data_IF_518334394100
#
_entry.id   IF_518334394100
#
_cell.length_a   1.000
_cell.length_b   1.000
_cell.length_c   1.000
_cell.angle_alpha   90.00
_cell.angle_beta   90.00
_cell.angle_gamma   90.00
#
_symmetry.space_group_name_H-M   'P 1'
#
loop_
_entity.id
_entity.type
_entity.pdbx_description
1 polymer ?
#
# COMPACT_ATOMS: atom_id res chain seq x y z
N UNK A 1 -17.56 -13.90 7.98
CA UNK A 1 -17.95 -14.55 9.08
C UNK A 1 -18.64 -13.26 9.97
N UNK A 2 -19.61 -14.20 10.69
CA UNK A 2 -20.62 -12.69 11.57
C UNK A 2 -20.30 -12.33 12.46
N UNK A 3 -20.53 -11.32 12.85
CA UNK A 3 -19.72 -10.91 14.07
C UNK A 3 -21.06 -9.75 14.99
N UNK A 4 -21.32 -10.40 16.39
CA UNK A 4 -22.04 -9.20 16.93
C UNK A 4 -21.35 -8.18 17.63
N UNK A 5 -22.28 -7.13 17.34
CA UNK A 5 -22.04 -5.76 17.39
C UNK A 5 -22.34 -5.88 19.06
N UNK A 6 -21.16 -5.67 20.13
CA UNK A 6 -21.74 -5.13 21.46
C UNK A 6 -21.66 -3.75 21.97
N UNK A 7 -21.03 -2.96 21.33
CA UNK A 7 -20.49 -1.18 21.26
C UNK A 7 -21.07 -1.40 19.85
N UNK A 8 -22.76 -0.16 19.83
CA UNK A 8 -23.24 0.46 18.83
C UNK A 8 -21.99 1.22 17.61
N UNK A 9 -21.65 1.03 16.92
CA UNK A 9 -21.50 2.00 15.76
C UNK A 9 -21.96 3.76 15.48
N UNK A 10 -21.32 4.58 16.22
CA UNK A 10 -21.92 5.53 16.26
C UNK A 10 -22.54 6.29 14.54
N UNK A 11 -23.54 6.49 14.68
CA UNK A 11 -24.43 6.96 13.38
C UNK A 11 -25.10 5.38 13.29
N UNK A 12 -24.69 4.42 13.24
CA UNK A 12 -25.35 3.13 12.72
C UNK A 12 -26.04 2.65 13.58
N UNK A 13 -26.57 2.63 14.78
CA UNK A 13 -27.21 2.12 16.10
C UNK A 13 -28.21 0.75 15.19
N UNK A 14 -28.61 0.69 14.16
CA UNK A 14 -29.58 -0.20 13.03
C UNK A 14 -28.57 -1.31 13.07
N UNK A 15 -27.54 -1.52 12.99
CA UNK A 15 -26.59 -2.15 13.07
C UNK A 15 -26.45 -3.60 14.38
N UNK A 16 -26.77 -4.45 14.04
CA UNK A 16 -26.64 -5.28 15.73
C UNK A 16 -25.68 -6.32 15.11
N UNK A 17 -25.66 -6.70 13.97
CA UNK A 17 -24.05 -8.05 14.01
C UNK A 17 -23.86 -7.21 12.47
N UNK A 18 -22.77 -7.70 12.01
CA UNK A 18 -21.98 -7.43 10.69
C UNK A 18 -21.14 -8.91 9.86
N UNK A 19 -21.41 -9.04 8.94
CA UNK A 19 -20.92 -10.16 8.07
C UNK A 19 -19.94 -9.38 7.70
N UNK A 20 -18.76 -9.60 7.71
CA UNK A 20 -17.34 -9.59 7.84
C UNK A 20 -16.66 -10.49 6.20
N UNK A 21 -16.71 -9.64 5.21
CA UNK A 21 -16.00 -10.33 3.71
C UNK A 21 -14.40 -9.54 3.58
N UNK A 22 -13.67 -10.55 3.34
CA UNK A 22 -12.12 -10.30 3.33
C UNK A 22 -12.24 -9.58 1.46
N UNK A 23 -11.98 -8.54 0.88
CA UNK A 23 -11.69 -8.40 -0.05
C UNK A 23 -10.03 -8.85 -0.69
N UNK A 24 -9.35 -8.46 0.40
CA UNK A 24 -7.62 -8.38 -0.38
C UNK A 24 -7.05 -8.34 1.07
N UNK A 25 -6.17 -8.41 1.22
CA UNK A 25 -4.62 -7.88 2.64
C UNK A 25 -5.35 -7.04 3.47
N UNK A 26 -5.87 -5.60 2.83
CA UNK A 26 -5.89 -4.58 3.23
C UNK A 26 -7.39 -4.13 3.64
N UNK A 27 -8.32 -4.47 3.03
CA UNK A 27 -9.94 -4.36 2.39
C UNK A 27 -9.95 -5.69 2.51
N UNK A 28 -11.60 -4.74 4.17
CA UNK A 28 -12.51 -5.69 4.11
C UNK A 28 -14.34 -4.98 3.89
N UNK A 29 -14.78 -6.38 3.42
CA UNK A 29 -16.59 -5.40 2.95
C UNK A 29 -17.41 -5.90 4.51
N UNK A 30 -17.97 -5.04 4.95
CA UNK A 30 -18.90 -5.53 6.18
C UNK A 30 -20.23 -5.11 5.48
N UNK A 31 -21.31 -6.00 5.75
CA UNK A 31 -22.62 -6.08 5.32
C UNK A 31 -23.20 -5.67 6.45
N UNK A 32 -24.27 -4.92 7.26
CA UNK A 32 -25.31 -4.46 8.37
C UNK A 32 -25.90 -5.81 8.46
N UNK A 33 -26.50 -6.07 9.74
CA UNK A 33 -27.18 -7.06 9.70
C UNK A 33 -28.42 -6.41 11.10
N UNK A 34 -29.22 -6.82 11.35
CA UNK A 34 -30.34 -6.49 12.51
C UNK A 34 -30.13 -8.16 13.70
N UNK A 35 -31.03 -7.95 14.64
CA UNK A 35 -30.74 -9.04 15.85
C UNK A 35 -31.59 -10.36 15.10
N UNK A 36 -32.74 -10.14 14.30
CA UNK A 36 -32.80 -11.14 13.48
C UNK A 36 -32.05 -11.59 11.97
N UNK A 37 -31.29 -11.58 11.90
CA UNK A 37 -29.78 -12.05 10.91
C UNK A 37 -31.14 -11.21 9.40
N UNK A 38 -31.89 -9.99 9.53
CA UNK A 38 -32.00 -9.52 8.34
C UNK A 38 -31.53 -8.30 7.81
N UNK A 39 -31.13 -8.65 6.67
CA UNK A 39 -30.11 -6.91 5.95
C UNK A 39 -30.68 -5.63 6.57
N UNK A 40 -29.80 -5.20 7.04
CA UNK A 40 -30.52 -3.76 7.50
C UNK A 40 -29.83 -2.22 6.41
N UNK A 41 -29.54 -3.04 5.24
CA UNK A 41 -29.62 -2.17 4.05
C UNK A 41 -27.93 -1.02 4.11
N UNK A 42 -27.16 -1.57 4.62
CA UNK A 42 -25.72 -0.84 4.98
C UNK A 42 -24.61 -1.50 4.91
N UNK A 43 -24.08 -1.30 3.89
CA UNK A 43 -22.32 -1.79 3.38
C UNK A 43 -21.17 -0.79 4.05
N UNK A 44 -20.57 -1.49 4.46
CA UNK A 44 -19.21 -0.43 4.76
C UNK A 44 -18.11 -1.00 4.41
N UNK A 45 -17.20 -0.27 3.81
CA UNK A 45 -15.75 -0.60 3.35
C UNK A 45 -14.74 -0.27 4.64
N UNK A 46 -14.05 -1.03 5.26
CA UNK A 46 -13.01 -1.19 6.56
C UNK A 46 -11.95 -1.21 5.45
N UNK A 47 -10.99 -0.90 6.21
CA UNK A 47 -9.27 -0.91 5.76
C UNK A 47 -8.49 -1.46 7.35
N UNK A 48 -7.70 -2.66 6.88
CA UNK A 48 -6.22 -2.61 7.88
C UNK A 48 -5.52 -1.39 8.37
N UNK A 49 -5.66 -1.04 9.43
CA UNK A 49 -4.81 0.57 9.51
C UNK A 49 -3.18 0.15 9.51
N UNK A 50 -3.08 -0.89 9.74
CA UNK A 50 -1.43 -1.15 10.29
C UNK A 50 -0.76 -1.43 8.58
N UNK A 51 -1.72 -1.73 7.57
CA UNK A 51 -1.25 -1.61 6.34
C UNK A 51 -0.87 -0.48 5.62
N UNK A 52 -1.52 0.95 6.30
CA UNK A 52 -1.69 2.38 5.87
C UNK A 52 -0.42 2.44 6.10
N UNK A 53 -0.07 2.87 7.61
CA UNK A 53 0.19 3.44 9.10
C UNK A 53 1.03 2.27 9.80
N UNK A 54 2.31 2.33 9.14
CA UNK A 54 3.44 1.69 10.05
C UNK A 54 3.43 1.79 11.80
N UNK A 55 3.20 2.91 12.02
CA UNK A 55 3.34 3.11 13.48
C UNK A 55 1.78 3.26 13.92
N UNK A 56 0.82 2.77 13.18
CA UNK A 56 -0.30 2.99 13.83
C UNK A 56 -0.70 1.93 15.14
N UNK A 57 -1.13 2.48 16.10
CA UNK A 57 -1.12 1.34 17.87
C UNK A 57 -1.92 2.47 18.57
N UNK A 58 -2.50 1.69 18.92
CA UNK A 58 -3.49 1.66 20.38
C UNK A 58 -3.77 1.05 21.13
N UNK A 59 -4.46 1.47 22.05
CA UNK A 59 -4.99 0.74 23.27
C UNK A 59 -5.77 0.67 23.56
N UNK A 60 -6.77 -0.71 23.38
CA UNK A 60 -7.95 -1.23 23.58
C UNK A 60 -8.15 -0.41 25.12
N UNK A 61 -9.27 -0.25 25.34
CA UNK A 61 -10.00 0.51 26.75
C UNK A 61 -10.29 -0.79 27.57
N UNK A 62 -9.98 -0.80 28.50
CA UNK A 62 -10.47 -2.26 29.39
C UNK A 62 -12.04 -2.33 29.42
N UNK A 63 -12.71 -0.68 29.27
CA UNK A 63 -14.20 -1.43 28.90
C UNK A 63 -14.62 -2.35 27.58
N UNK A 64 -13.59 -2.02 26.39
CA UNK A 64 -13.76 -2.63 25.40
C UNK A 64 -13.24 -3.97 25.61
N UNK A 65 -12.23 -4.05 26.13
CA UNK A 65 -11.41 -5.81 26.78
C UNK A 65 -12.55 -6.16 26.86
N UNK A 66 -13.23 -6.13 27.94
CA UNK A 66 -13.95 -6.86 28.97
C UNK A 66 -15.45 -6.84 27.72
N UNK A 67 -15.69 -6.13 27.16
CA UNK A 67 -17.25 -6.23 26.80
C UNK A 67 -17.13 -7.62 25.40
N UNK A 68 -15.92 -7.17 24.76
CA UNK A 68 -15.49 -8.53 23.62
C UNK A 68 -14.69 -9.96 24.24
N UNK A 69 -14.11 -9.66 25.67
CA UNK A 69 -13.65 -11.04 26.17
C UNK A 69 -12.45 -10.93 25.83
N UNK A 70 -11.87 -9.76 25.46
CA UNK A 70 -10.30 -10.03 25.31
C UNK A 70 -8.98 -10.19 26.20
N UNK A 71 -8.23 -10.87 26.02
CA UNK A 71 -7.32 -11.57 26.89
C UNK A 71 -5.76 -11.40 25.69
N UNK A 72 -4.60 -11.53 26.67
CA UNK A 72 -3.22 -11.67 25.87
C UNK A 72 -3.01 -12.80 24.73
N UNK A 73 -4.35 -13.64 24.40
CA UNK A 73 -3.99 -14.75 23.23
C UNK A 73 -5.10 -14.31 22.74
N UNK A 74 -5.84 -13.51 22.51
CA UNK A 74 -7.52 -13.30 21.99
C UNK A 74 -6.94 -12.75 20.37
N UNK A 75 -7.75 -13.84 19.68
CA UNK A 75 -7.70 -13.22 18.22
C UNK A 75 -8.11 -12.26 18.00
N UNK A 76 -7.29 -10.79 18.24
CA UNK A 76 -8.32 -9.54 17.31
C UNK A 76 -8.26 -9.02 16.05
N UNK A 77 -8.51 -8.71 15.72
CA UNK A 77 -8.31 -7.89 14.10
C UNK A 77 -9.11 -6.41 14.41
N UNK A 78 -7.99 -5.50 13.86
CA UNK A 78 -8.63 -4.39 13.74
C UNK A 78 -8.62 -3.63 12.74
N UNK A 79 -10.24 -3.00 12.45
CA UNK A 79 -9.88 -1.98 10.69
C UNK A 79 -10.90 -0.65 11.28
N UNK A 80 -9.91 0.15 10.39
CA UNK A 80 -10.89 1.58 10.23
C UNK A 80 -11.79 1.72 9.11
N UNK A 81 -12.90 3.05 9.36
CA UNK A 81 -13.83 2.74 8.16
C UNK A 81 -13.22 3.92 7.41
N UNK A 82 -13.91 3.51 5.90
CA UNK A 82 -13.90 4.49 5.01
C UNK A 82 -14.85 5.19 4.78
N UNK A 83 -14.36 6.61 4.13
CA UNK A 83 -15.33 6.76 2.76
C UNK A 83 -14.87 6.82 1.49
N UNK A 84 -15.14 5.93 0.77
CA UNK A 84 -15.06 5.57 -0.66
C UNK A 84 -14.87 6.93 -1.22
N UNK A 85 -13.97 7.37 -2.26
CA UNK A 85 -13.87 8.21 -3.53
C UNK A 85 -13.64 7.57 -4.29
N UNK A 86 -13.73 8.44 -6.02
CA UNK A 86 -13.44 8.02 -7.27
C UNK A 86 -12.35 9.33 -7.48
N UNK A 87 -11.10 8.89 -7.73
CA UNK A 87 -10.30 7.76 -7.67
C UNK A 87 -10.28 7.40 -6.00
N UNK A 88 -10.07 5.99 -5.96
CA UNK A 88 -9.93 5.16 -4.60
C UNK A 88 -8.91 5.94 -3.62
N UNK A 89 -7.69 6.50 -4.35
CA UNK A 89 -6.80 6.68 -3.14
C UNK A 89 -7.27 8.41 -2.20
N UNK A 90 -8.18 8.87 -3.35
CA UNK A 90 -8.54 10.32 -2.58
C UNK A 90 -9.82 9.64 -1.36
N UNK A 91 -10.37 8.44 -1.25
CA UNK A 91 -10.97 7.67 0.13
C UNK A 91 -10.49 8.57 1.31
N UNK A 92 -10.97 8.54 2.11
CA UNK A 92 -10.83 9.01 3.51
C UNK A 92 -11.10 7.85 4.72
N UNK A 93 -9.84 7.82 5.80
CA UNK A 93 -10.07 6.48 6.49
C UNK A 93 -10.21 7.50 7.91
N UNK A 94 -11.29 7.00 8.91
CA UNK A 94 -11.25 7.23 9.98
C UNK A 94 -10.47 6.65 10.81
N UNK A 95 -9.11 7.27 10.91
CA UNK A 95 -8.10 6.41 12.34
C UNK A 95 -8.86 6.34 13.76
N UNK A 96 -9.68 7.32 14.25
CA UNK A 96 -9.92 7.48 15.45
C UNK A 96 -11.07 6.61 16.02
N UNK A 97 -12.01 6.17 14.85
CA UNK A 97 -12.78 5.00 15.49
C UNK A 97 -12.83 3.86 14.68
N UNK A 98 -11.50 3.16 15.29
CA UNK A 98 -11.74 1.27 14.86
C UNK A 98 -12.63 0.84 15.29
N UNK A 99 -12.56 -0.23 14.36
CA UNK A 99 -13.53 -1.81 14.88
C UNK A 99 -12.93 -3.18 15.57
N UNK A 100 -12.96 -3.39 16.55
CA UNK A 100 -12.70 -4.22 16.96
C UNK A 100 -12.91 -5.81 16.71
N UNK A 101 -12.41 -6.54 16.14
CA UNK A 101 -13.30 -7.91 15.76
C UNK A 101 -12.57 -9.02 16.64
N UNK A 102 -13.22 -9.31 17.69
CA UNK A 102 -12.63 -10.55 18.27
C UNK A 102 -12.95 -11.94 17.26
N UNK A 103 -12.32 -12.61 17.09
CA UNK A 103 -12.39 -13.98 16.31
C UNK A 103 -12.51 -15.35 17.16
N UNK A 104 -12.35 -15.12 18.30
CA UNK A 104 -12.47 -15.83 19.46
C UNK A 104 -13.94 -16.87 19.63
N UNK A 105 -14.86 -15.51 19.99
CA UNK A 105 -16.18 -15.68 20.05
C UNK A 105 -17.26 -14.88 19.27
N UNK A 106 -16.85 -14.15 18.14
CA UNK A 106 -17.46 -13.63 16.98
C UNK A 106 -18.20 -12.28 17.42
N UNK A 107 -17.25 -11.58 18.58
CA UNK A 107 -18.28 -10.12 18.87
C UNK A 107 -17.15 -9.09 18.13
N UNK A 108 -17.73 -8.13 18.28
CA UNK A 108 -17.23 -6.68 17.55
C UNK A 108 -17.56 -5.37 18.15
N UNK A 109 -16.98 -4.38 18.37
CA UNK A 109 -16.88 -3.40 18.82
C UNK A 109 -16.12 -1.92 18.52
N UNK A 110 -17.09 -0.92 17.75
CA UNK A 110 -16.04 0.19 17.67
C UNK A 110 -15.40 0.63 19.41
N UNK A 111 -14.02 1.01 18.74
CA UNK A 111 -13.34 2.09 19.88
C UNK A 111 -13.56 3.49 19.14
N UNK A 112 -13.52 4.32 20.36
CA UNK A 112 -13.46 5.80 20.13
C UNK A 112 -11.99 6.09 20.72
N UNK A 113 -11.39 6.63 19.93
CA UNK A 113 -9.67 7.47 20.28
C UNK A 113 -10.16 8.83 20.37
N UNK A 114 -9.76 9.16 21.75
CA UNK A 114 -9.02 10.50 21.87
C UNK A 114 -8.33 11.14 21.24
N UNK A 115 -8.71 12.37 20.67
CA UNK A 115 -7.52 12.98 19.27
C UNK A 115 -6.30 13.48 20.10
N UNK A 116 -6.56 13.76 21.60
CA UNK A 116 -5.49 14.16 22.71
C UNK A 116 -4.70 13.20 22.72
N UNK A 117 -5.00 11.87 23.35
CA UNK A 117 -4.30 10.46 23.26
C UNK A 117 -3.36 10.54 21.98
N UNK A 118 -4.15 10.65 20.80
CA UNK A 118 -3.78 9.78 19.58
C UNK A 118 -3.81 11.37 18.80
N UNK A 119 -3.01 12.34 18.64
CA UNK A 119 -3.00 13.64 18.26
C UNK A 119 -2.30 13.46 16.33
N UNK A 120 -1.92 12.09 15.73
CA UNK A 120 -1.29 11.77 15.45
C UNK A 120 -2.34 10.75 13.97
N UNK A 121 -3.58 10.68 14.65
CA UNK A 121 -4.69 9.93 14.08
C UNK A 121 -5.78 10.84 13.86
N UNK A 122 -6.57 11.65 12.67
CA UNK A 122 -7.76 12.18 12.22
C UNK A 122 -8.98 10.94 11.63
N UNK A 123 -10.11 11.83 11.02
CA UNK A 123 -11.37 11.50 11.22
C UNK A 123 -11.76 11.25 10.06
N UNK A 124 -10.55 11.99 9.14
CA UNK A 124 -10.96 11.54 7.69
C UNK A 124 -9.29 12.41 7.01
N UNK A 125 -8.48 11.15 6.89
CA UNK A 125 -6.85 11.44 6.31
C UNK A 125 -7.52 10.25 4.86
N UNK A 126 -7.21 11.16 3.71
CA UNK A 126 -6.90 10.75 2.76
C UNK A 126 -5.95 9.42 2.68
N UNK A 127 -6.08 8.22 2.11
CA UNK A 127 -5.28 7.23 1.78
C UNK A 127 -4.41 7.48 1.29
N UNK A 128 -4.04 8.50 -0.22
CA UNK A 128 -3.25 8.97 -0.83
C UNK A 128 -2.43 9.28 -0.30
N UNK A 129 -2.14 9.57 1.28
CA UNK A 129 -0.77 9.76 1.90
C UNK A 129 -0.22 8.96 2.31
N UNK A 130 -0.93 7.57 2.69
CA UNK A 130 -0.17 6.56 2.75
C UNK A 130 -0.29 5.30 1.32
N UNK A 131 -0.77 5.19 0.42
CA UNK A 131 -0.77 4.62 -0.91
C UNK A 131 -0.42 5.81 -1.79
N UNK A 132 0.40 5.46 -2.35
CA UNK A 132 1.22 5.88 -3.27
C UNK A 132 1.61 5.62 -4.58
N UNK A 133 0.29 6.12 -5.28
CA UNK A 133 0.03 5.32 -6.87
C UNK A 133 0.07 6.16 -7.89
N UNK A 134 0.73 5.49 -9.14
CA UNK A 134 1.47 6.37 -10.13
C UNK A 134 1.09 5.94 -11.69
N UNK A 135 0.62 7.15 -12.28
CA UNK A 135 -0.04 7.04 -13.89
C UNK A 135 1.47 6.18 -14.68
N UNK A 136 1.37 5.34 -15.34
CA UNK A 136 2.11 4.61 -16.33
C UNK A 136 2.35 5.25 -17.58
N UNK A 137 3.02 6.59 -17.87
CA UNK A 137 3.00 7.05 -19.32
C UNK A 137 4.10 6.67 -20.24
N UNK A 138 5.03 5.25 -19.70
CA UNK A 138 5.83 4.78 -20.40
C UNK A 138 5.72 3.66 -19.78
N UNK A 139 5.39 2.24 -21.21
CA UNK A 139 5.17 0.99 -21.07
C UNK A 139 6.09 0.45 -19.96
N UNK A 140 5.90 -0.44 -19.30
CA UNK A 140 6.71 -1.48 -18.16
C UNK A 140 6.72 -2.55 -19.48
N UNK A 141 7.86 -3.14 -20.01
CA UNK A 141 8.37 -4.10 -21.14
C UNK A 141 7.83 -5.18 -20.61
N UNK A 142 6.68 -5.83 -21.66
CA UNK A 142 6.19 -6.87 -21.18
C UNK A 142 5.46 -7.16 -19.81
N UNK A 143 4.52 -5.65 -19.53
CA UNK A 143 3.84 -6.26 -18.58
C UNK A 143 2.77 -4.93 -18.87
N UNK A 144 2.89 -4.64 -20.38
CA UNK A 144 1.81 -3.19 -20.83
C UNK A 144 0.19 -3.02 -20.24
N UNK A 145 0.06 -4.26 -19.70
CA UNK A 145 -1.34 -4.29 -18.76
C UNK A 145 -1.02 -3.16 -17.60
N UNK A 146 0.17 -2.83 -17.05
CA UNK A 146 0.13 -2.10 -15.55
C UNK A 146 -0.39 -0.61 -16.38
N UNK A 147 -1.09 -0.06 -16.37
CA UNK A 147 -1.43 1.28 -16.81
C UNK A 147 -1.11 2.36 -15.06
N UNK A 148 -1.49 1.75 -14.08
CA UNK A 148 -1.04 2.28 -12.67
C UNK A 148 -0.03 1.51 -12.25
N UNK A 149 0.48 1.64 -10.77
CA UNK A 149 1.39 0.97 -10.24
C UNK A 149 1.39 1.67 -8.60
N UNK A 150 1.12 0.86 -7.81
CA UNK A 150 1.49 1.53 -6.40
C UNK A 150 2.87 1.16 -5.74
N UNK A 151 3.54 1.86 -5.82
CA UNK A 151 4.92 1.95 -5.04
C UNK A 151 4.72 2.08 -3.52
N UNK A 152 5.59 0.54 -3.64
CA UNK A 152 6.24 0.68 -1.84
C UNK A 152 7.47 0.44 -1.69
N UNK A 153 7.96 1.57 -0.58
CA UNK A 153 9.51 1.32 -0.85
C UNK A 153 9.19 0.52 0.75
N UNK A 154 10.41 -0.69 0.55
CA UNK A 154 10.69 -1.60 1.66
C UNK A 154 12.16 -0.90 2.62
N UNK A 155 13.05 -0.80 2.16
CA UNK A 155 14.07 0.10 3.12
C UNK A 155 14.77 0.62 1.85
N UNK A 156 15.51 1.79 2.41
CA UNK A 156 16.91 2.51 1.35
C UNK A 156 17.37 1.76 0.26
N UNK A 157 17.42 0.25 0.30
CA UNK A 157 18.16 -0.30 -1.23
C UNK A 157 16.72 -0.97 -2.36
N UNK A 158 15.77 -1.31 -1.21
CA UNK A 158 14.75 -1.89 -1.92
C UNK A 158 13.48 -1.57 -2.37
N UNK A 159 12.75 -1.39 -2.98
CA UNK A 159 10.91 -1.24 -3.33
C UNK A 159 10.51 -2.71 -3.68
N UNK A 160 9.01 -2.56 -3.61
CA UNK A 160 8.28 -3.21 -4.30
C UNK A 160 7.30 -2.15 -5.29
N UNK A 161 6.80 -2.76 -6.42
CA UNK A 161 5.69 -2.24 -7.34
C UNK A 161 4.49 -3.28 -7.78
N UNK A 162 3.47 -2.85 -7.26
CA UNK A 162 2.26 -3.65 -7.78
C UNK A 162 1.16 -2.62 -8.91
N UNK A 163 1.28 -4.05 -9.83
CA UNK A 163 0.26 -3.50 -10.98
C UNK A 163 -1.10 -3.20 -10.60
N UNK A 164 -0.86 -2.26 -11.17
CA UNK A 164 -2.87 -1.81 -11.42
C UNK A 164 -3.60 -1.50 -12.78
N UNK A 165 -4.89 -2.14 -12.78
CA UNK A 165 -5.29 -1.68 -13.93
C UNK A 165 -6.02 0.06 -13.78
N UNK A 166 -6.75 0.58 -14.58
CA UNK A 166 -7.17 1.62 -15.12
C UNK A 166 -8.22 2.32 -13.40
N UNK A 167 -9.03 1.13 -13.03
CA UNK A 167 -10.05 1.00 -11.90
C UNK A 167 -9.68 0.86 -10.83
N UNK A 168 -8.16 0.78 -10.38
CA UNK A 168 -7.32 1.15 -9.27
C UNK A 168 -7.57 -0.82 -8.91
N UNK A 169 -8.00 -1.66 -9.28
CA UNK A 169 -7.41 -2.91 -9.31
C UNK A 169 -6.57 -3.94 -9.26
N UNK A 170 -6.17 -4.69 -8.82
CA UNK A 170 -4.67 -5.27 -8.85
C UNK A 170 -4.84 -6.39 -10.49
N UNK A 171 -3.87 -6.19 -11.15
CA UNK A 171 -3.33 -6.48 -12.33
C UNK A 171 -2.86 -8.19 -12.21
N UNK A 172 -2.36 -8.48 -10.97
CA UNK A 172 -1.76 -9.86 -10.68
C UNK A 172 -0.32 -9.36 -11.14
N UNK A 173 0.26 -8.65 -10.92
CA UNK A 173 1.84 -8.09 -11.66
C UNK A 173 2.38 -7.37 -10.51
N UNK A 174 3.68 -8.30 -9.53
CA UNK A 174 4.46 -7.10 -8.84
C UNK A 174 5.60 -7.87 -8.95
N UNK A 175 6.33 -6.86 -8.82
CA UNK A 175 7.54 -6.45 -8.98
C UNK A 175 8.71 -6.01 -8.34
N UNK A 176 9.95 -6.66 -7.35
CA UNK A 176 10.83 -5.96 -6.76
C UNK A 176 11.26 -5.04 -7.12
N UNK A 177 11.87 -4.62 -6.26
CA UNK A 177 13.11 -2.89 -7.66
C UNK A 177 14.27 -2.81 -6.03
N UNK A 178 15.48 -2.90 -7.07
CA UNK A 178 16.38 -1.67 -6.57
C UNK A 178 16.69 -0.50 -6.45
N UNK A 179 17.57 0.56 -5.42
CA UNK A 179 17.85 1.53 -5.63
C UNK A 179 19.00 1.40 -6.43
N UNK A 180 19.81 2.25 -7.45
CA UNK A 180 20.74 1.52 -8.67
C UNK A 180 21.99 3.03 -7.52
N UNK A 181 21.41 3.96 -7.14
CA UNK A 181 22.36 4.44 -6.48
C UNK A 181 23.25 3.41 -5.44
N UNK A 182 22.41 2.75 -4.50
CA UNK A 182 22.98 1.74 -3.12
C UNK A 182 24.06 0.39 -4.00
N UNK A 183 23.89 0.30 -5.40
CA UNK A 183 24.30 -0.89 -6.24
C UNK A 183 25.66 -0.45 -7.10
N UNK A 184 25.80 1.07 -8.18
CA UNK A 184 26.85 1.63 -8.39
C UNK A 184 26.71 3.18 -8.35
N UNK A 185 27.99 3.76 -7.51
CA UNK A 185 28.28 4.90 -7.05
C UNK A 185 27.74 5.77 -8.21
N UNK A 186 28.28 5.74 -9.46
CA UNK A 186 28.06 6.38 -10.64
C UNK A 186 27.04 6.04 -11.53
N UNK A 187 25.97 5.97 -11.14
CA UNK A 187 24.78 5.01 -12.29
C UNK A 187 23.83 6.37 -12.67
N UNK A 188 24.27 6.71 -13.87
CA UNK A 188 23.54 7.81 -14.52
C UNK A 188 23.23 8.02 -15.74
N UNK A 189 22.34 8.20 -16.55
CA UNK A 189 21.45 7.85 -17.51
C UNK A 189 20.76 9.30 -17.93
N UNK A 190 20.67 9.56 -19.96
CA UNK A 190 19.61 10.19 -20.02
C UNK A 190 18.79 9.93 -20.17
N UNK A 191 17.76 10.97 -19.66
CA UNK A 191 16.10 10.72 -19.59
C UNK A 191 15.81 11.14 -21.07
N UNK A 192 14.99 10.19 -21.91
CA UNK A 192 14.78 10.91 -23.29
C UNK A 192 13.68 12.13 -23.16
N UNK A 193 14.13 13.03 -24.07
CA UNK A 193 12.85 14.61 -23.80
C UNK A 193 11.34 14.19 -24.08
N UNK A 194 10.96 13.20 -24.74
CA UNK A 194 9.44 12.94 -24.82
C UNK A 194 9.23 12.33 -23.36
N UNK A 195 9.84 11.51 -22.66
CA UNK A 195 9.21 11.36 -21.08
C UNK A 195 9.69 12.43 -19.74
N UNK A 196 10.47 13.41 -20.14
CA UNK A 196 10.67 14.54 -19.78
C UNK A 196 9.54 15.34 -20.06
N UNK A 197 9.15 15.32 -21.09
CA UNK A 197 8.09 16.46 -21.88
C UNK A 197 6.33 15.44 -20.78
N UNK A 198 6.26 14.52 -21.13
CA UNK A 198 4.93 13.28 -20.67
C UNK A 198 4.94 13.41 -18.92
N UNK A 199 6.31 13.37 -18.34
CA UNK A 199 5.85 13.25 -17.05
C UNK A 199 6.37 14.70 -16.31
N UNK A 200 6.62 15.46 -16.80
CA UNK A 200 7.05 17.03 -16.41
C UNK A 200 8.32 17.30 -15.28
N UNK A 201 9.28 16.22 -15.93
CA UNK A 201 10.61 16.08 -15.38
C UNK A 201 11.35 17.54 -16.08
N UNK A 202 11.84 18.33 -14.88
CA UNK A 202 13.23 19.29 -15.29
C UNK A 202 14.24 19.05 -14.73
N UNK A 203 15.50 19.70 -14.90
CA UNK A 203 16.95 19.67 -13.95
C UNK A 203 16.67 19.79 -12.55
N UNK A 204 15.27 20.47 -11.97
CA UNK A 204 15.25 20.53 -10.46
C UNK A 204 14.14 19.60 -10.32
N UNK A 205 13.79 18.71 -10.76
CA UNK A 205 12.86 17.71 -10.56
C UNK A 205 13.33 16.66 -9.30
N UNK A 206 12.64 16.23 -8.43
CA UNK A 206 13.33 14.96 -7.77
C UNK A 206 12.57 13.77 -8.33
N UNK A 207 13.07 13.16 -8.62
CA UNK A 207 12.79 11.79 -9.13
C UNK A 207 13.76 10.64 -8.16
N UNK A 208 12.37 9.62 -8.32
CA UNK A 208 12.71 8.48 -7.77
C UNK A 208 13.25 7.24 -8.80
N UNK A 209 14.77 6.43 -8.94
CA UNK A 209 15.11 5.80 -9.44
C UNK A 209 14.99 4.40 -9.06
N UNK A 210 14.45 3.33 -9.63
CA UNK A 210 14.84 2.00 -9.13
C UNK A 210 14.87 1.11 -11.14
N UNK A 211 16.07 0.20 -10.12
CA UNK A 211 16.04 -0.77 -11.20
C UNK A 211 15.33 -2.22 -11.26
N UNK A 212 13.90 -2.55 -12.00
CA UNK A 212 14.00 -4.28 -11.54
C UNK A 212 15.09 -5.16 -10.98
N UNK A 213 14.42 -6.03 -9.88
CA UNK A 213 15.69 -7.65 -9.44
C UNK A 213 14.71 -8.59 -10.40
N UNK A 214 15.50 -9.54 -10.50
CA UNK A 214 15.15 -10.93 -10.74
C UNK A 214 15.15 -11.34 -9.68
N UNK A 215 14.54 -11.74 -8.32
CA UNK A 215 14.47 -12.18 -7.11
C UNK A 215 15.40 -13.87 -7.52
N UNK A 216 16.22 -14.43 -6.25
CA UNK A 216 16.71 -15.15 -5.72
C UNK A 216 17.02 -15.51 -4.52
N UNK A 217 16.30 -16.59 -3.58
CA UNK A 217 16.89 -16.92 -2.57
C UNK A 217 18.43 -17.61 -2.30
N UNK A 218 19.08 -16.83 -1.73
CA UNK A 218 19.20 -15.70 -0.81
C UNK A 218 19.38 -14.20 -1.88
N UNK A 219 19.02 -12.87 -1.32
CA UNK A 219 18.71 -11.87 -1.77
C UNK A 219 19.80 -11.67 -3.09
N UNK A 220 21.36 -11.92 -2.10
CA UNK A 220 22.51 -11.95 -2.61
C UNK A 220 22.63 -12.41 -3.87
N UNK A 221 22.00 -13.30 -4.47
CA UNK A 221 21.74 -14.13 -5.54
C UNK A 221 21.42 -13.85 -6.46
N UNK A 222 19.98 -12.72 -6.08
CA UNK A 222 19.32 -12.27 -7.06
C UNK A 222 20.38 -11.11 -8.27
N UNK A 223 19.87 -10.51 -9.19
CA UNK A 223 19.95 -9.98 -10.40
C UNK A 223 19.71 -8.30 -10.69
N UNK A 224 19.83 -7.87 -11.09
CA UNK A 224 19.58 -5.97 -11.20
C UNK A 224 19.52 -6.11 -12.62
N UNK A 225 18.61 -5.70 -13.29
CA UNK A 225 18.75 -5.17 -14.70
C UNK A 225 18.90 -3.62 -14.63
N UNK A 226 20.08 -2.73 -14.67
CA UNK A 226 20.49 -1.83 -15.25
C UNK A 226 20.48 -1.09 -16.29
N UNK A 227 19.56 -1.85 -17.03
CA UNK A 227 19.33 -1.39 -18.58
C UNK A 227 17.79 -1.15 -18.59
N UNK A 228 17.48 -1.12 -17.37
CA UNK A 228 16.11 -0.96 -17.58
C UNK A 228 15.20 0.19 -16.38
N UNK A 229 15.86 0.96 -16.04
CA UNK A 229 15.53 1.97 -14.81
C UNK A 229 13.78 2.16 -15.13
N UNK A 230 13.30 2.22 -13.95
CA UNK A 230 12.02 3.28 -13.64
C UNK A 230 12.27 3.85 -12.95
N UNK A 231 11.56 5.13 -13.83
CA UNK A 231 11.84 6.82 -13.12
C UNK A 231 10.26 6.78 -12.22
N UNK A 232 10.35 7.33 -11.49
CA UNK A 232 9.06 7.91 -10.43
C UNK A 232 9.04 9.59 -10.55
N UNK A 233 8.30 10.33 -11.11
CA UNK A 233 7.39 11.62 -10.70
C UNK A 233 6.95 11.95 -9.34
N UNK A 234 7.83 11.61 -8.05
CA UNK A 234 6.43 11.99 -6.56
C UNK A 234 5.62 13.24 -6.76
N UNK A 235 5.80 14.03 -7.52
CA UNK A 235 5.19 15.57 -8.03
C UNK A 235 4.13 15.52 -9.07
N UNK A 236 4.35 14.79 -10.07
CA UNK A 236 3.37 14.63 -10.52
C UNK A 236 2.46 12.68 -10.79
N UNK A 237 2.83 12.45 -9.77
CA UNK A 237 2.29 10.90 -9.78
C UNK A 237 2.42 10.20 -11.24
N UNK A 238 3.45 10.48 -11.77
CA UNK A 238 4.14 9.72 -12.97
C UNK A 238 5.38 8.61 -13.12
N UNK A 239 4.91 7.68 -13.33
CA UNK A 239 5.95 6.60 -13.75
C UNK A 239 6.49 6.12 -15.09
N UNK A 240 7.74 5.95 -15.25
CA UNK A 240 7.81 5.50 -16.65
C UNK A 240 9.15 4.27 -16.51
N UNK A 241 8.94 3.32 -17.60
CA UNK A 241 10.02 2.80 -17.91
C UNK A 241 11.04 3.60 -18.91
N UNK A 242 12.36 3.43 -18.53
CA UNK A 242 13.66 4.24 -19.82
C UNK A 242 13.99 2.89 -20.41
N UNK A 243 14.28 2.30 -21.15
CA UNK A 243 15.45 1.30 -22.11
C UNK A 243 16.17 1.64 -22.52
N UNK A 244 17.55 1.27 -21.55
CA UNK A 244 18.77 1.67 -22.28
C UNK A 244 19.36 0.68 -23.51
N UNK A 245 20.22 1.22 -24.03
CA UNK A 245 21.04 0.56 -24.98
C UNK A 245 21.83 0.34 -24.44
N UNK A 246 22.74 -0.76 -24.53
CA UNK A 246 23.71 -1.55 -24.24
C UNK A 246 24.95 -1.02 -24.51
N UNK A 247 24.47 -0.33 -25.49
CA UNK A 247 26.19 0.35 -26.56
C UNK A 247 26.41 1.85 -26.34
N UNK A 248 24.95 2.01 -25.98
CA UNK A 248 25.44 3.36 -25.54
C UNK A 248 25.40 3.36 -23.42
N UNK A 249 25.50 2.57 -23.03
CA UNK A 249 25.68 2.00 -21.85
C UNK A 249 26.33 0.71 -21.42
N UNK A 250 27.81 0.51 -21.80
CA UNK A 250 28.71 -0.39 -21.95
C UNK A 250 28.60 -1.27 -20.65
N UNK A 251 28.18 -0.04 -19.50
CA UNK A 251 28.40 -0.48 -18.06
C UNK A 251 27.89 -1.28 -17.28
N UNK A 252 26.86 -0.93 -17.85
CA UNK A 252 25.31 -1.79 -17.29
C UNK A 252 25.16 -2.56 -17.66
N UNK A 253 24.71 -4.06 -16.97
CA UNK A 253 23.96 -5.34 -17.77
C UNK A 253 22.46 -5.06 -17.25
N UNK A 254 22.31 -6.31 -17.98
CA UNK A 254 20.77 -6.67 -17.67
C UNK A 254 20.30 -7.93 -16.60
N UNK A 255 21.65 -8.60 -16.34
CA UNK A 255 21.65 -9.52 -14.97
C UNK A 255 23.12 -9.59 -14.30
N UNK A 256 23.02 -8.35 -13.40
CA UNK A 256 24.26 -7.52 -12.65
C UNK A 256 23.61 -8.65 -11.21
N UNK A 257 24.66 -9.80 -10.43
CA UNK A 257 24.62 -10.22 -9.52
C UNK A 257 24.56 -9.00 -8.68
N UNK A 258 23.75 -8.81 -7.31
CA UNK A 258 23.37 -7.57 -6.37
C UNK A 258 25.05 -7.84 -5.63
N UNK A 259 25.72 -9.55 -4.93
CA UNK A 259 26.36 -9.21 -4.44
C UNK A 259 27.70 -8.74 -4.65
N UNK A 260 27.90 -8.60 -5.89
CA UNK A 260 29.28 -8.52 -6.88
C UNK A 260 29.39 -6.89 -7.56
N UNK A 261 27.92 -6.02 -7.36
CA UNK A 261 28.24 -4.64 -6.85
C UNK A 261 28.34 -4.30 -5.78
N UNK A 262 27.33 -5.14 -4.86
CA UNK A 262 28.15 -4.39 -3.11
C UNK A 262 29.65 -4.35 -3.19
N UNK A 263 29.84 -5.71 -3.39
CA UNK A 263 31.73 -5.73 -3.47
C UNK A 263 32.87 -4.61 -3.72
N UNK A 264 32.17 -4.05 -5.06
CA UNK A 264 32.73 -3.19 -5.60
C UNK A 264 32.69 -1.65 -4.63
N UNK A 265 31.88 -1.95 -4.16
CA UNK A 265 31.04 -0.66 -3.00
C UNK A 265 31.77 -0.20 -1.80
N UNK A 266 32.44 -1.49 -1.21
CA UNK A 266 33.35 -1.57 -0.13
C UNK A 266 34.75 -0.95 -0.17
#
# INVERSE_FOLDING_TARGET
>A
MIYTIKSPISGLEQIAKVELEQIDDRFVKVRGLKEDDTDCGIELRLINPYTLKRDYSLTIPTNIQTLLDIHNNSKVKIFCMMILQKPIESSLVNFLAPIAFNDDNQSAAQIELQAIEYPDFHVAEPISNYIHIYDVKSPILGFEQIVKLEFIEIDHMFAKIQGLREDGSECGVSMTLANPAMLKKDYIFDVPVAIQTLMDISKHTKVFIYCPVWFKTPIEESTVNLLAPIILNPETHTAAQIPLQAHDYPNYGMIEPIKKLREALS
#
